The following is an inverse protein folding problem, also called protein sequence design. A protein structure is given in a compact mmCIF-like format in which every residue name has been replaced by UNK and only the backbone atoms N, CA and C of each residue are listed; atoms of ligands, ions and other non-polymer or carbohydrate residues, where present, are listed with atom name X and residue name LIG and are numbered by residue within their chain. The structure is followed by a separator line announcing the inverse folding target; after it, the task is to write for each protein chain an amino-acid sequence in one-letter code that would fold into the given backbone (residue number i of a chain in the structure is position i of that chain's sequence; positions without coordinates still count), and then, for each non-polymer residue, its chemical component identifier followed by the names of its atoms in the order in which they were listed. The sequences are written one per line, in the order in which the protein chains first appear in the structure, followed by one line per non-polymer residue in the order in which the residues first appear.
data_IF_494662099776
#
_entry.id   IF_494662099776
#
_cell.length_a   1.000
_cell.length_b   1.000
_cell.length_c   1.000
_cell.angle_alpha   90.00
_cell.angle_beta   90.00
_cell.angle_gamma   90.00
#
_symmetry.space_group_name_H-M   'P 1'
#
loop_
_entity.id
_entity.type
_entity.pdbx_description
1 polymer ?
#
# COMPACT_ATOMS: atom_id res chain seq x y z
N UNK A 1 2.72 -28.87 2.29
CA UNK A 1 1.58 -27.50 3.10
C UNK A 1 0.84 -26.82 1.49
N UNK A 2 1.64 -26.50 0.49
CA UNK A 2 1.08 -25.87 -0.59
C UNK A 2 0.12 -26.67 -1.03
N UNK A 3 -0.30 -27.79 -1.30
CA UNK A 3 -1.39 -28.79 -1.72
C UNK A 3 -2.66 -28.63 -0.99
N UNK A 4 -2.37 -28.47 -0.24
CA UNK A 4 -3.67 -28.26 0.90
C UNK A 4 -4.18 -26.76 0.78
N UNK A 5 -3.00 -25.74 0.43
CA UNK A 5 -3.39 -24.37 0.63
C UNK A 5 -5.15 -24.26 -0.03
N UNK A 6 -5.16 -24.36 -1.03
CA UNK A 6 -6.46 -24.17 -2.45
C UNK A 6 -7.59 -25.27 -1.12
N UNK A 7 -7.90 -26.20 -0.53
CA UNK A 7 -8.82 -26.73 0.22
C UNK A 7 -8.87 -26.35 1.26
N UNK A 8 -7.89 -25.32 2.33
CA UNK A 8 -8.29 -24.33 3.02
C UNK A 8 -8.61 -23.07 2.70
N UNK A 9 -8.31 -22.94 1.75
CA UNK A 9 -9.23 -21.80 1.56
C UNK A 9 -11.06 -21.48 0.86
N UNK A 10 -10.97 -22.72 0.04
CA UNK A 10 -12.01 -23.41 -0.46
C UNK A 10 -12.95 -23.58 1.24
N UNK A 11 -12.41 -23.89 2.01
CA UNK A 11 -12.85 -24.39 3.41
C UNK A 11 -13.63 -22.99 4.31
N UNK A 12 -12.58 -22.03 4.21
CA UNK A 12 -12.82 -21.13 5.21
C UNK A 12 -12.32 -19.13 4.48
N UNK A 13 -12.40 -19.14 3.43
CA UNK A 13 -12.42 -18.14 3.01
C UNK A 13 -13.33 -17.29 2.75
N UNK A 14 -14.30 -18.09 1.44
CA UNK A 14 -15.78 -17.17 1.38
C UNK A 14 -16.80 -16.69 2.97
N UNK A 15 -16.44 -17.84 3.38
CA UNK A 15 -17.42 -17.85 4.74
C UNK A 15 -17.19 -17.15 5.79
N UNK A 16 -15.94 -16.91 5.97
CA UNK A 16 -14.96 -15.74 6.75
C UNK A 16 -15.28 -14.54 5.98
N UNK A 17 -15.19 -14.30 4.69
CA UNK A 17 -15.04 -12.79 4.46
C UNK A 17 -16.61 -12.21 4.71
N UNK A 18 -17.39 -13.28 4.64
CA UNK A 18 -19.00 -12.77 4.77
C UNK A 18 -19.54 -12.27 6.40
N UNK A 19 -18.52 -12.93 7.13
CA UNK A 19 -18.87 -12.93 8.68
C UNK A 19 -18.09 -11.58 8.97
N UNK A 20 -16.91 -10.97 8.07
CA UNK A 20 -16.28 -10.10 8.78
C UNK A 20 -16.12 -8.88 7.88
N UNK A 21 -17.18 -8.85 6.85
CA UNK A 21 -17.42 -7.64 6.00
C UNK A 21 -18.92 -6.90 6.20
N UNK A 22 -19.61 -7.85 6.93
CA UNK A 22 -21.16 -7.15 7.47
C UNK A 22 -20.75 -5.88 8.00
N UNK A 23 -20.04 -5.52 8.99
CA UNK A 23 -19.88 -4.59 9.84
C UNK A 23 -18.35 -4.68 10.25
N UNK A 24 -17.90 -3.50 11.19
CA UNK A 24 -16.68 -3.11 11.57
C UNK A 24 -16.52 -3.64 12.60
N UNK A 25 -17.70 -4.11 13.63
CA UNK A 25 -17.59 -4.22 14.86
C UNK A 25 -17.46 -5.77 15.48
N UNK A 26 -18.29 -6.88 14.38
CA UNK A 26 -18.51 -7.82 15.12
C UNK A 26 -17.29 -8.80 14.71
N UNK A 27 -17.07 -9.94 15.26
CA UNK A 27 -16.05 -11.04 14.87
C UNK A 27 -14.55 -10.72 15.19
N UNK A 28 -14.01 -9.45 15.46
CA UNK A 28 -12.49 -9.02 15.67
C UNK A 28 -11.26 -10.24 15.81
N UNK A 29 -12.05 -11.10 16.43
CA UNK A 29 -10.69 -12.29 16.54
C UNK A 29 -10.74 -12.95 15.05
N UNK A 30 -12.01 -12.92 14.36
CA UNK A 30 -11.78 -13.87 12.85
C UNK A 30 -11.08 -12.46 12.09
N UNK A 31 -11.65 -11.71 12.23
CA UNK A 31 -10.95 -11.14 11.24
C UNK A 31 -9.25 -10.54 11.28
N UNK A 32 -8.67 -10.72 12.76
CA UNK A 32 -7.15 -10.69 13.12
C UNK A 32 -7.13 -11.78 12.40
N UNK A 33 -7.11 -12.87 12.29
CA UNK A 33 -6.65 -14.49 12.50
C UNK A 33 -6.79 -14.62 10.67
N UNK A 34 -7.96 -14.10 10.21
CA UNK A 34 -8.03 -14.58 8.58
C UNK A 34 -6.91 -13.45 8.02
N UNK A 35 -6.65 -12.02 7.86
CA UNK A 35 -5.50 -11.47 7.89
C UNK A 35 -4.34 -12.62 8.15
N UNK A 36 -3.96 -12.46 9.29
CA UNK A 36 -2.83 -13.52 9.57
C UNK A 36 -2.47 -14.76 8.63
N UNK A 37 -3.55 -15.47 8.38
CA UNK A 37 -3.62 -16.59 7.70
C UNK A 37 -3.02 -16.27 6.23
N UNK A 38 -4.01 -14.68 5.53
CA UNK A 38 -3.66 -14.43 4.13
C UNK A 38 -2.09 -13.82 4.61
N UNK A 39 -1.67 -13.40 5.50
CA UNK A 39 -0.38 -13.20 5.35
C UNK A 39 0.55 -14.25 5.39
N UNK A 40 0.34 -15.09 5.85
CA UNK A 40 1.05 -16.58 6.16
C UNK A 40 1.18 -16.94 4.62
N UNK A 41 0.01 -16.96 4.17
CA UNK A 41 -0.26 -17.74 2.63
C UNK A 41 0.75 -16.79 1.56
N UNK A 42 0.55 -15.76 1.56
CA UNK A 42 1.57 -14.31 1.08
C UNK A 42 2.88 -14.97 0.76
N UNK A 43 3.53 -14.75 2.11
CA UNK A 43 4.80 -15.12 2.17
C UNK A 43 5.41 -16.14 2.53
N UNK A 44 4.82 -17.59 2.47
CA UNK A 44 5.46 -18.65 2.77
C UNK A 44 5.03 -19.33 1.88
N UNK A 45 3.70 -19.13 1.37
CA UNK A 45 2.77 -20.23 0.00
C UNK A 45 2.77 -19.38 -1.13
N UNK A 46 3.55 -18.27 -1.36
CA UNK A 46 2.94 -17.69 -2.71
C UNK A 46 2.55 -18.49 -3.98
N UNK A 47 3.03 -19.46 -4.48
CA UNK A 47 3.35 -20.74 -5.13
C UNK A 47 1.70 -21.45 -5.55
N UNK A 48 1.30 -21.33 -4.43
CA UNK A 48 -0.10 -21.81 -3.97
C UNK A 48 -1.48 -20.48 -4.29
N UNK A 49 -0.91 -19.42 -4.17
CA UNK A 49 -1.79 -18.37 -4.69
C UNK A 49 -1.75 -18.13 -6.41
N UNK A 50 -0.66 -18.24 -7.02
CA UNK A 50 -0.69 -18.24 -7.79
C UNK A 50 -1.58 -19.12 -9.00
N UNK A 51 -2.08 -20.47 -8.42
CA UNK A 51 -2.74 -21.58 -8.76
C UNK A 51 -3.70 -21.24 -8.45
N UNK A 52 -4.54 -20.08 -7.69
CA UNK A 52 -5.77 -19.66 -7.63
C UNK A 52 -6.60 -19.40 -8.52
N UNK A 53 -7.87 -19.50 -8.96
CA UNK A 53 -8.60 -19.28 -10.01
C UNK A 53 -8.93 -17.55 -10.29
N UNK A 54 -8.88 -17.03 -10.94
CA UNK A 54 -9.39 -15.87 -11.11
C UNK A 54 -10.43 -14.63 -10.40
N UNK A 55 -11.44 -15.78 -9.91
CA UNK A 55 -12.84 -15.74 -9.21
C UNK A 55 -11.64 -15.33 -7.89
N UNK A 56 -11.01 -16.80 -7.09
CA UNK A 56 -10.29 -16.31 -5.92
C UNK A 56 -9.70 -15.69 -5.64
N UNK A 57 -8.85 -15.54 -6.46
CA UNK A 57 -7.61 -14.23 -6.57
C UNK A 57 -8.23 -12.65 -6.30
N UNK A 58 -9.64 -12.81 -7.21
CA UNK A 58 -10.25 -11.29 -6.68
C UNK A 58 -10.21 -11.17 -5.28
N UNK A 59 -10.98 -12.42 -5.13
CA UNK A 59 -11.34 -12.18 -3.48
C UNK A 59 -10.29 -11.96 -2.38
N UNK A 60 -9.36 -12.49 -2.72
CA UNK A 60 -7.89 -12.09 -1.62
C UNK A 60 -7.66 -10.39 -2.38
N UNK A 61 -7.37 -9.99 -3.56
CA UNK A 61 -7.24 -8.75 -3.71
C UNK A 61 -8.68 -7.82 -3.10
N UNK A 62 -10.11 -7.87 -3.04
CA UNK A 62 -11.29 -7.47 -2.69
C UNK A 62 -10.96 -7.50 -1.12
N UNK A 63 -10.26 -8.26 -0.43
CA UNK A 63 -10.36 -8.58 0.97
C UNK A 63 -9.23 -7.79 1.35
N UNK A 64 -8.03 -7.63 1.11
CA UNK A 64 -6.73 -6.36 0.99
C UNK A 64 -7.34 -5.30 1.30
N UNK A 65 -8.18 -5.02 -0.32
CA UNK A 65 -8.88 -3.69 -0.02
C UNK A 65 -9.56 -3.18 0.81
N UNK A 66 -10.38 -4.18 1.55
CA UNK A 66 -11.32 -3.88 2.35
C UNK A 66 -10.51 -3.96 3.91
N UNK A 67 -9.61 -4.41 3.89
CA UNK A 67 -8.37 -4.11 5.42
C UNK A 67 -7.80 -3.08 5.10
N UNK A 68 -7.51 -2.66 3.75
CA UNK A 68 -6.43 -1.17 4.07
C UNK A 68 -6.95 0.12 3.91
N UNK A 69 -9.00 0.09 4.08
CA UNK A 69 -9.49 0.66 4.02
C UNK A 69 -10.55 0.48 5.66
N UNK A 70 -10.23 -0.42 6.49
CA UNK A 70 -10.31 -0.22 7.53
C UNK A 70 -9.65 0.72 8.73
N UNK A 71 -10.40 1.17 9.46
CA UNK A 71 -10.45 2.56 10.68
C UNK A 71 -9.57 1.98 11.84
N UNK A 72 -9.05 0.36 12.13
CA UNK A 72 -8.61 -0.05 13.29
C UNK A 72 -7.14 -0.06 12.44
N UNK A 73 -6.00 0.57 12.73
CA UNK A 73 -4.89 0.54 12.33
C UNK A 73 -4.22 -0.83 12.03
N UNK A 74 -4.21 -1.67 12.83
CA UNK A 74 -3.73 -2.92 13.33
C UNK A 74 -3.91 -3.45 11.43
N UNK A 75 -5.24 -3.96 11.37
CA UNK A 75 -5.96 -4.18 9.79
C UNK A 75 -5.60 -3.65 8.59
N UNK A 76 -5.58 -2.03 9.21
CA UNK A 76 -5.10 -1.38 7.79
C UNK A 76 -3.62 -1.67 7.44
N UNK A 77 -2.69 -1.79 8.45
CA UNK A 77 -1.48 -1.97 8.46
C UNK A 77 -1.22 -3.27 7.78
N UNK A 78 -1.61 -4.25 8.57
CA UNK A 78 -1.66 -5.73 7.74
C UNK A 78 -1.92 -5.68 6.18
N UNK A 79 -3.02 -5.38 6.02
CA UNK A 79 -3.74 -5.20 4.51
C UNK A 79 -2.45 -4.84 3.95
N UNK A 80 -1.97 -3.90 3.95
CA UNK A 80 -0.91 -2.98 3.05
C UNK A 80 0.27 -3.66 2.88
N UNK A 81 0.93 -4.31 3.98
CA UNK A 81 2.13 -4.86 4.11
C UNK A 81 1.59 -5.84 3.11
N UNK A 82 0.55 -7.01 3.14
CA UNK A 82 0.23 -7.44 2.58
C UNK A 82 0.20 -7.65 0.56
N UNK A 83 -0.42 -6.41 0.83
CA UNK A 83 -0.41 -5.73 -0.70
C UNK A 83 1.21 -6.02 -1.13
N UNK A 84 1.94 -5.22 -0.31
CA UNK A 84 3.28 -4.72 -0.87
C UNK A 84 4.49 -6.22 -0.78
N UNK A 85 3.88 -6.92 -0.24
CA UNK A 85 4.56 -8.81 -0.58
C UNK A 85 4.15 -9.03 -1.67
N UNK A 86 2.68 -9.16 -2.08
CA UNK A 86 2.31 -10.01 -3.44
C UNK A 86 2.74 -9.14 -4.22
N UNK A 87 2.79 -7.39 -4.44
CA UNK A 87 3.51 -6.87 -5.68
C UNK A 87 4.62 -7.22 -5.60
N UNK A 88 5.63 -7.22 -4.83
CA UNK A 88 6.58 -8.01 -4.62
C UNK A 88 6.95 -9.49 -5.56
N UNK A 89 5.98 -10.36 -5.36
CA UNK A 89 6.13 -11.46 -5.36
C UNK A 89 5.61 -11.70 -6.65
N UNK A 90 4.81 -10.75 -7.59
CA UNK A 90 3.72 -11.01 -8.82
C UNK A 90 5.01 -10.74 -9.65
N UNK A 91 5.94 -8.98 -9.17
CA UNK A 91 6.48 -8.82 -10.02
C UNK A 91 7.64 -10.01 -10.40
N UNK A 92 7.86 -10.57 -9.62
CA UNK A 92 9.08 -11.69 -10.41
C UNK A 92 8.68 -12.82 -10.54
N UNK A 93 7.35 -13.49 -10.97
CA UNK A 93 6.10 -14.25 -11.48
C UNK A 93 6.27 -14.22 -12.71
N UNK A 94 6.03 -15.41 -13.40
CA UNK A 94 5.37 -15.77 -14.75
C UNK A 94 4.39 -15.46 -15.10
N UNK A 95 3.67 -15.01 -14.00
CA UNK A 95 1.97 -13.89 -14.27
C UNK A 95 2.16 -12.25 -13.98
N UNK A 96 3.04 -11.73 -13.57
CA UNK A 96 3.55 -10.35 -13.84
C UNK A 96 2.69 -9.51 -14.23
N UNK A 97 2.92 -9.69 -15.93
CA UNK A 97 1.73 -9.35 -16.98
C UNK A 97 0.18 -9.08 -16.44
N UNK A 98 -0.34 -10.59 -16.66
CA UNK A 98 -1.81 -11.34 -15.97
C UNK A 98 -2.14 -10.28 -15.01
N UNK A 99 -1.34 -10.26 -14.03
CA UNK A 99 -1.63 -9.63 -12.60
C UNK A 99 -2.07 -8.39 -12.65
N UNK A 100 -0.91 -7.46 -13.31
CA UNK A 100 -0.56 -6.38 -13.26
C UNK A 100 -1.61 -5.44 -14.48
N UNK A 101 -2.27 -6.02 -15.37
CA UNK A 101 -2.68 -5.90 -16.07
C UNK A 101 -4.31 -6.19 -15.81
N UNK A 102 -4.62 -6.78 -14.78
CA UNK A 102 -6.17 -6.77 -14.17
C UNK A 102 -6.21 -5.76 -12.35
N UNK A 103 -5.24 -5.58 -11.88
CA UNK A 103 -5.32 -5.06 -10.81
C UNK A 103 -4.06 -3.90 -10.75
N UNK A 104 -3.72 -3.26 -11.39
CA UNK A 104 -2.85 -2.08 -11.42
C UNK A 104 -3.01 -1.10 -11.04
N UNK A 105 -4.07 -0.63 -11.91
CA UNK A 105 -5.22 0.71 -11.73
C UNK A 105 -5.63 0.73 -10.75
N UNK A 106 -6.63 -0.33 -10.59
CA UNK A 106 -7.39 -0.17 -9.22
C UNK A 106 -6.93 -0.46 -7.88
N UNK A 107 -5.65 -0.85 -7.99
CA UNK A 107 -4.63 -0.63 -6.62
C UNK A 107 -4.22 0.77 -6.56
N UNK A 108 -4.12 1.83 -7.60
CA UNK A 108 -3.60 2.82 -7.48
C UNK A 108 -4.39 4.10 -7.25
N UNK A 109 -5.92 3.15 -7.83
CA UNK A 109 -7.28 4.27 -7.49
C UNK A 109 -7.12 3.81 -6.01
N UNK A 110 -7.30 2.59 -5.49
CA UNK A 110 -8.18 2.43 -4.16
C UNK A 110 -6.93 3.20 -3.25
N UNK A 111 -5.44 3.22 -3.44
CA UNK A 111 -4.88 3.71 -2.67
C UNK A 111 -4.98 5.52 -2.13
N UNK A 112 -4.96 5.65 -3.59
CA UNK A 112 -5.09 7.14 -3.93
C UNK A 112 -6.40 7.26 -2.73
N UNK A 113 -7.71 6.63 -2.68
CA UNK A 113 -8.96 7.22 -2.18
C UNK A 113 -8.57 6.97 -1.03
N UNK A 114 -7.70 5.71 -0.18
CA UNK A 114 -7.24 6.02 1.10
C UNK A 114 -6.62 6.90 1.62
N UNK A 115 -5.24 7.58 0.64
CA UNK A 115 -4.28 8.15 0.80
C UNK A 115 -5.51 9.72 1.23
N UNK A 116 -6.04 9.30 0.66
CA UNK A 116 -6.70 11.35 0.61
C UNK A 116 -7.82 11.31 1.44
N UNK A 117 -8.64 10.49 2.19
CA UNK A 117 -8.96 9.97 3.55
C UNK A 117 -8.09 10.74 4.73
N UNK A 118 -8.99 11.58 5.14
CA UNK A 118 -8.42 12.07 6.59
C UNK A 118 -8.59 11.27 7.58
N UNK A 119 -8.97 10.11 7.74
CA UNK A 119 -9.24 9.13 8.72
C UNK A 119 -7.95 7.67 8.49
N UNK A 120 -7.10 7.65 7.59
CA UNK A 120 -6.11 6.79 7.61
C UNK A 120 -4.68 7.52 7.35
N UNK A 121 -4.46 8.39 8.11
CA UNK A 121 -3.26 9.30 7.86
C UNK A 121 -2.15 8.34 8.58
N UNK A 122 -2.53 7.24 9.83
CA UNK A 122 -1.17 6.34 10.46
C UNK A 122 -1.24 5.77 9.40
N UNK A 123 -1.82 4.96 8.53
CA UNK A 123 -1.11 4.17 7.16
C UNK A 123 -0.37 4.83 5.60
N UNK A 124 -0.20 6.58 6.58
CA UNK A 124 0.83 6.98 5.30
C UNK A 124 1.61 6.56 4.43
N UNK A 125 3.03 5.84 5.60
CA UNK A 125 4.19 5.60 5.34
C UNK A 125 4.03 4.18 4.07
N UNK A 126 2.87 3.05 4.23
CA UNK A 126 2.71 2.29 3.75
C UNK A 126 2.42 2.35 2.47
N UNK A 127 1.16 3.56 2.08
CA UNK A 127 0.08 3.34 1.47
C UNK A 127 1.26 4.60 0.35
N UNK A 128 2.55 5.36 1.11
CA UNK A 128 3.01 6.08 -0.22
C UNK A 128 4.46 4.91 -1.07
N UNK A 129 5.24 3.69 -0.12
CA UNK A 129 5.49 2.92 -0.66
C UNK A 129 4.85 1.81 -1.70
N UNK A 130 3.66 1.66 -1.22
CA UNK A 130 2.80 0.77 -2.43
C UNK A 130 2.97 2.17 -3.90
N UNK A 131 2.53 3.21 -3.98
CA UNK A 131 1.99 4.24 -4.64
C UNK A 131 3.99 4.10 -4.82
N UNK A 132 5.13 4.16 -4.32
CA UNK A 132 6.25 3.90 -5.23
C UNK A 132 6.64 2.98 -5.72
N UNK A 133 6.40 1.25 -5.17
CA UNK A 133 6.42 0.61 -6.00
C UNK A 133 5.42 0.69 -7.51
N UNK A 134 4.67 0.91 -7.84
CA UNK A 134 3.82 1.46 -8.91
C UNK A 134 4.73 1.98 -9.70
N UNK A 135 4.87 2.96 -9.37
CA UNK A 135 6.28 4.23 -9.75
C UNK A 135 7.07 3.96 -10.67
N UNK A 136 7.87 2.89 -9.91
CA UNK A 136 8.91 2.56 -10.02
C UNK A 136 8.74 1.19 -11.17
N UNK A 137 8.19 0.13 -11.01
CA UNK A 137 7.30 -1.18 -11.72
C UNK A 137 7.43 -0.20 -13.30
N UNK A 138 6.09 0.71 -13.57
CA UNK A 138 5.50 0.99 -15.26
C UNK A 138 6.77 1.18 -15.96
N UNK A 139 8.47 1.55 -15.52
CA UNK A 139 9.36 1.69 -15.97
C UNK A 139 10.55 1.11 -15.90
N UNK A 140 10.07 -0.12 -14.96
CA UNK A 140 10.80 -1.10 -14.69
C UNK A 140 11.68 -2.20 -15.93
N UNK A 141 11.04 -2.02 -17.46
CA UNK A 141 10.76 -3.12 -18.37
C UNK A 141 9.83 -4.40 -17.54
N UNK A 142 9.92 -4.37 -16.53
CA UNK A 142 8.86 -6.14 -15.95
C UNK A 142 7.34 -6.00 -16.39
N UNK A 143 6.91 -4.81 -17.14
CA UNK A 143 5.67 -5.15 -17.89
C UNK A 143 5.91 -4.89 -19.32
N UNK A 144 5.65 -6.45 -19.75
CA UNK A 144 5.73 -6.10 -21.18
C UNK A 144 4.47 -5.82 -21.90
N UNK A 145 3.86 -6.04 -21.33
CA UNK A 145 1.94 -6.07 -21.44
C UNK A 145 1.37 -4.76 -21.76
N UNK A 146 0.62 -4.17 -22.18
CA UNK A 146 -0.09 -2.92 -22.27
C UNK A 146 -1.22 -3.12 -20.92
N UNK A 147 -0.75 -1.56 -19.93
CA UNK A 147 -1.59 -1.94 -18.67
C UNK A 147 -3.37 -1.46 -19.16
N UNK A 148 -3.71 -1.06 -20.42
CA UNK A 148 -5.09 -0.68 -21.24
C UNK A 148 -5.35 -1.38 -21.86
N UNK A 149 -6.73 -0.94 -22.02
CA UNK A 149 -7.32 -1.66 -23.54
C UNK A 149 -7.22 -0.69 -24.70
N UNK A 150 -6.95 -1.08 -26.07
CA UNK A 150 -6.71 -0.71 -26.62
C UNK A 150 -8.17 -0.22 -27.52
N UNK A 151 -8.92 -0.90 -26.73
CA UNK A 151 -10.31 -0.17 -27.65
C UNK A 151 -11.18 0.43 -27.01
N UNK A 152 -10.89 1.14 -25.71
CA UNK A 152 -11.20 2.10 -24.59
C UNK A 152 -10.37 3.44 -24.60
N UNK A 153 -9.27 3.66 -25.40
CA UNK A 153 -8.49 4.61 -25.29
C UNK A 153 -8.56 5.12 -26.72
N UNK A 154 -8.78 6.46 -26.77
CA UNK A 154 -9.67 7.32 -27.95
C UNK A 154 -7.96 7.45 -28.43
N UNK A 155 -6.75 7.20 -28.33
CA UNK A 155 -5.62 7.07 -28.77
C UNK A 155 -4.70 6.52 -28.43
N UNK A 156 -3.31 5.91 -29.31
CA UNK A 156 -2.78 4.75 -28.92
C UNK A 156 -1.52 5.39 -27.83
N UNK A 157 -1.28 5.19 -26.51
CA UNK A 157 -0.24 5.31 -25.59
C UNK A 157 0.76 4.41 -26.33
N UNK A 158 2.41 5.05 -26.47
CA UNK A 158 3.42 4.46 -26.69
C UNK A 158 4.17 3.23 -25.72
N UNK A 159 3.83 3.66 -24.38
CA UNK A 159 4.01 2.95 -23.06
C UNK A 159 3.46 2.84 -22.62
N UNK A 160 3.71 1.92 -20.94
CA UNK A 160 3.01 1.81 -19.79
C UNK A 160 3.56 3.43 -19.02
N UNK A 161 4.46 3.76 -18.80
CA UNK A 161 5.00 5.12 -18.12
C UNK A 161 3.98 6.25 -19.02
N UNK A 162 3.85 6.59 -20.07
CA UNK A 162 2.97 7.39 -20.31
C UNK A 162 1.38 7.36 -20.20
N UNK A 163 0.99 6.47 -20.55
CA UNK A 163 -0.41 5.88 -19.95
C UNK A 163 -0.78 5.84 -18.66
N UNK A 164 -0.39 5.67 -17.96
CA UNK A 164 -0.21 5.12 -16.29
C UNK A 164 0.14 7.09 -16.12
N UNK A 165 0.67 7.73 -16.15
CA UNK A 165 0.96 9.34 -16.25
C UNK A 165 -0.38 10.37 -16.31
N UNK A 166 -0.75 10.29 -17.59
CA UNK A 166 -2.00 10.20 -17.69
C UNK A 166 -3.36 9.74 -17.24
N UNK A 167 -3.48 8.63 -16.95
CA UNK A 167 -4.49 8.09 -16.12
C UNK A 167 -4.70 8.75 -14.75
N UNK A 168 -3.31 8.85 -14.10
CA UNK A 168 -2.76 9.72 -12.43
C UNK A 168 -3.12 10.90 -12.78
N UNK A 169 -3.08 11.66 -13.67
CA UNK A 169 -3.51 13.10 -14.05
C UNK A 169 -5.06 13.04 -13.71
N UNK A 170 -5.30 12.07 -14.75
CA UNK A 170 -7.21 11.97 -14.76
C UNK A 170 -7.97 11.97 -13.42
N UNK A 171 -6.89 10.88 -12.69
CA UNK A 171 -7.46 10.23 -11.69
C UNK A 171 -7.66 11.61 -10.71
N UNK A 172 -6.36 12.28 -10.23
CA UNK A 172 -6.11 13.22 -9.04
C UNK A 172 -6.99 14.11 -9.87
N UNK A 173 -7.40 14.73 -10.76
CA UNK A 173 -8.44 15.78 -11.74
C UNK A 173 -9.23 15.48 -10.94
N UNK A 174 -10.45 14.12 -11.00
CA UNK A 174 -11.98 14.06 -10.87
C UNK A 174 -11.55 13.92 -9.11
N UNK A 175 -10.42 14.20 -8.25
CA UNK A 175 -10.76 13.43 -7.02
C UNK A 175 -10.52 14.50 -6.31
N UNK A 176 -9.79 15.77 -6.80
CA UNK A 176 -9.14 16.95 -6.68
C UNK A 176 -9.06 18.23 -7.22
N UNK A 177 -10.95 18.45 -7.67
CA UNK A 177 -11.74 19.86 -7.90
C UNK A 177 -10.81 21.39 -7.78
N UNK A 178 -10.29 21.27 -7.11
CA UNK A 178 -10.23 22.67 -6.48
C UNK A 178 -8.65 22.53 -6.81
N UNK A 179 -8.39 21.75 -7.50
CA UNK A 179 -6.32 22.45 -7.94
C UNK A 179 -6.58 21.74 -9.31
N UNK A 180 -5.52 23.06 -9.94
CA UNK A 180 -5.70 23.23 -11.17
C UNK A 180 -4.94 21.73 -12.09
N UNK A 181 -5.19 21.42 -13.20
CA UNK A 181 -4.41 20.72 -14.13
C UNK A 181 -3.01 20.76 -14.20
N UNK A 182 -2.67 22.08 -13.84
CA UNK A 182 -1.21 22.41 -14.36
C UNK A 182 -0.55 21.97 -12.85
N UNK A 183 -1.30 22.20 -11.64
CA UNK A 183 -0.64 21.54 -10.59
C UNK A 183 -0.84 20.46 -10.14
N UNK A 184 -1.83 19.28 -10.55
CA UNK A 184 -1.61 17.68 -10.65
C UNK A 184 -0.56 17.26 -11.64
N UNK A 185 -0.29 17.94 -12.80
CA UNK A 185 0.67 17.79 -13.52
C UNK A 185 1.59 18.05 -12.88
N UNK A 186 2.26 19.13 -12.62
CA UNK A 186 3.73 19.18 -11.73
C UNK A 186 3.87 18.16 -11.02
N UNK A 187 2.95 17.94 -9.71
CA UNK A 187 2.95 16.76 -8.88
C UNK A 187 3.13 15.46 -9.20
N UNK A 188 2.11 14.90 -10.58
CA UNK A 188 2.80 13.78 -10.78
C UNK A 188 3.68 13.47 -11.56
N UNK A 189 4.16 14.33 -12.34
CA UNK A 189 5.79 14.82 -12.79
C UNK A 189 6.78 14.67 -11.53
N UNK A 190 7.10 14.92 -10.61
CA UNK A 190 7.31 15.31 -9.59
C UNK A 190 7.52 13.83 -8.66
N UNK A 191 6.66 13.14 -8.34
CA UNK A 191 6.35 11.43 -8.87
C UNK A 191 6.93 10.81 -9.64
N UNK A 192 6.74 11.06 -10.84
CA UNK A 192 7.52 10.45 -11.85
C UNK A 192 9.75 10.64 -11.37
N UNK A 193 9.86 11.89 -10.91
CA UNK A 193 11.18 12.39 -11.21
C UNK A 193 11.62 11.70 -9.66
N UNK A 194 10.92 11.77 -8.64
CA UNK A 194 11.64 11.07 -7.39
C UNK A 194 10.82 9.43 -6.87
N UNK A 195 10.29 8.65 -8.21
CA UNK A 195 10.09 7.26 -7.82
C UNK A 195 11.66 6.61 -6.82
N UNK A 196 12.80 7.24 -7.83
CA UNK A 196 13.74 6.40 -6.75
C UNK A 196 14.83 6.95 -5.74
N UNK A 197 14.09 7.54 -5.01
CA UNK A 197 14.57 8.44 -4.23
C UNK A 197 13.16 8.75 -2.94
N UNK A 198 12.92 7.57 -2.29
CA UNK A 198 11.98 7.29 -1.27
C UNK A 198 11.73 8.09 -0.28
N UNK A 199 12.52 9.13 0.22
CA UNK A 199 12.27 10.44 0.74
C UNK A 199 11.86 11.63 0.01
N UNK A 200 11.96 12.10 -0.83
CA UNK A 200 11.71 12.54 -1.61
C UNK A 200 9.85 12.56 -2.27
N UNK A 201 9.98 11.29 -2.78
CA UNK A 201 8.65 10.79 -3.10
C UNK A 201 7.85 10.78 -2.47
N UNK A 202 8.07 10.45 -0.56
CA UNK A 202 7.41 10.74 0.46
C UNK A 202 6.77 12.12 0.64
N UNK A 203 7.91 13.33 0.67
CA UNK A 203 7.77 14.58 0.61
C UNK A 203 6.89 15.04 -0.44
N UNK A 204 7.03 14.58 -1.81
CA UNK A 204 5.64 15.24 -2.69
C UNK A 204 4.53 14.83 -2.48
N UNK A 205 4.45 13.37 -2.01
CA UNK A 205 2.93 12.95 -1.65
C UNK A 205 3.05 13.94 -0.28
N UNK A 206 3.21 13.92 0.56
CA UNK A 206 2.95 15.11 1.69
C UNK A 206 2.50 16.15 1.28
N UNK A 207 3.04 17.23 0.78
CA UNK A 207 3.31 18.24 0.26
C UNK A 207 2.03 18.45 -0.43
N UNK A 208 1.50 17.67 -0.92
CA UNK A 208 0.48 17.67 -2.22
C UNK A 208 -0.88 17.15 -1.22
N UNK A 209 -0.76 16.36 -0.06
CA UNK A 209 -2.24 16.32 0.76
C UNK A 209 -1.99 17.91 1.31
N UNK A 210 -1.23 18.32 2.00
CA UNK A 210 -1.43 19.40 3.00
C UNK A 210 -1.88 20.00 2.08
N UNK A 211 -1.40 20.73 0.80
CA UNK A 211 -1.96 21.71 0.25
C UNK A 211 -3.66 21.39 -0.75
N UNK A 212 -3.96 20.52 0.03
CA UNK A 212 -5.08 20.13 -0.49
C UNK A 212 -6.44 20.45 0.75
N UNK A 213 -7.14 20.92 0.49
CA UNK A 213 -8.35 22.21 1.39
C UNK A 213 -8.72 21.07 2.16
N UNK A 214 -9.05 20.02 2.25
CA UNK A 214 -9.24 18.79 3.58
C UNK A 214 -8.35 18.76 4.17
N UNK A 215 -6.85 18.28 3.82
CA UNK A 215 -5.93 18.09 5.04
C UNK A 215 -5.03 19.49 5.90
N UNK A 216 -5.40 20.67 4.73
CA UNK A 216 -4.81 22.05 5.51
C UNK A 216 -5.49 22.93 6.78
N UNK A 217 -6.65 22.40 6.75
CA UNK A 217 -6.83 22.57 8.30
C UNK A 217 -7.09 21.77 9.54
N UNK A 218 -6.68 20.41 9.33
CA UNK A 218 -6.36 19.11 9.89
C UNK A 218 -4.65 19.34 10.75
N UNK A 219 -4.94 18.02 11.89
CA UNK A 219 -3.55 17.94 12.65
C UNK A 219 -2.50 17.05 11.41
N UNK A 220 -1.89 16.87 11.21
CA UNK A 220 -1.30 16.38 10.42
C UNK A 220 0.44 15.41 11.13
N UNK A 221 0.16 15.39 12.35
CA UNK A 221 0.76 14.73 13.31
C UNK A 221 1.79 13.62 12.10
N UNK A 222 0.67 12.51 12.03
CA UNK A 222 0.60 11.15 11.93
C UNK A 222 1.86 11.50 10.03
N UNK A 223 1.60 12.20 9.51
CA UNK A 223 2.03 12.20 7.76
C UNK A 223 3.79 12.12 8.50
N UNK A 224 3.99 12.75 9.26
CA UNK A 224 5.72 12.68 9.89
C UNK A 224 5.98 11.64 10.95
N UNK A 225 5.26 10.72 11.18
CA UNK A 225 5.22 9.85 11.93
C UNK A 225 6.97 9.21 11.94
N UNK A 226 6.84 8.53 11.08
CA UNK A 226 8.16 7.47 10.69
C UNK A 226 9.25 8.50 10.98
N UNK A 227 9.26 10.76 10.88
CA UNK A 227 10.42 11.12 10.89
C UNK A 227 10.59 11.23 12.33
N UNK A 228 9.43 11.00 13.12
CA UNK A 228 9.37 11.79 14.28
C UNK A 228 10.30 10.56 14.98
N UNK A 229 9.71 8.99 14.79
CA UNK A 229 10.34 7.77 15.10
C UNK A 229 11.93 7.43 15.26
N UNK A 230 11.98 8.22 14.01
CA UNK A 230 13.73 8.27 13.80
C UNK A 230 14.55 9.12 13.99
N UNK A 231 13.82 10.17 14.76
CA UNK A 231 14.61 11.63 15.24
C UNK A 231 14.46 11.05 17.13
N UNK A 232 13.40 10.09 17.50
CA UNK A 232 13.77 9.75 18.66
C UNK A 232 14.56 8.76 19.34
N UNK A 233 14.79 7.92 17.98
CA UNK A 233 15.87 6.86 18.48
C UNK A 233 16.50 7.24 18.15
N UNK A 234 17.52 8.48 17.30
CA UNK A 234 18.89 8.85 17.45
C UNK A 234 19.62 9.69 18.43
N UNK A 235 18.28 10.53 19.29
CA UNK A 235 18.00 11.37 20.33
C UNK A 235 18.50 10.14 21.98
N UNK A 236 17.93 8.73 21.62
CA UNK A 236 18.22 8.21 22.53
C UNK A 236 19.36 7.23 22.37
N UNK A 237 20.12 6.98 21.25
CA UNK A 237 21.31 6.24 20.85
C UNK A 237 22.31 7.44 21.25
N UNK A 238 22.53 8.48 20.95
CA UNK A 238 23.03 10.19 21.65
C UNK A 238 23.10 9.96 23.15
N UNK A 239 22.11 9.34 23.61
CA UNK A 239 21.77 9.59 25.39
C UNK A 239 22.23 8.26 25.65
N UNK A 240 22.30 6.87 24.88
CA UNK A 240 23.45 6.04 25.53
C UNK A 240 24.47 5.78 25.44
N UNK A 241 24.94 6.89 24.37
CA UNK A 241 26.47 7.51 23.76
C UNK A 241 27.23 8.12 25.50
N UNK A 242 26.32 9.05 25.56
CA UNK A 242 27.36 9.70 27.42
C UNK A 242 26.69 9.43 28.66
N UNK A 243 27.64 8.33 29.29
CA UNK A 243 27.78 8.26 30.69
C UNK A 243 26.65 8.73 31.79
N UNK A 244 26.06 8.26 32.14
CA UNK A 244 24.79 9.11 33.30
C UNK A 244 23.65 9.70 33.03
N UNK A 245 23.43 9.71 31.57
CA UNK A 245 21.84 10.42 31.03
C UNK A 245 20.98 9.16 31.34
N UNK A 246 21.19 8.47 30.99
CA UNK A 246 20.00 7.15 31.22
C UNK A 246 20.35 6.79 32.26
N UNK A 247 18.94 6.05 33.06
CA UNK A 247 19.22 5.68 34.65
C UNK A 247 19.53 3.68 34.35
N UNK A 248 20.41 3.49 35.40
CA UNK A 248 20.75 1.85 34.99
C UNK A 248 19.42 0.91 34.68
N UNK A 249 18.56 0.94 35.14
CA UNK A 249 17.33 0.40 34.93
C UNK A 249 16.98 0.63 34.09
N UNK A 250 16.90 1.71 32.74
CA UNK A 250 16.34 1.73 31.75
C UNK A 250 17.58 1.53 30.63
N UNK A 251 18.43 0.70 30.85
CA UNK A 251 19.38 0.07 30.20
C UNK A 251 19.12 -1.68 30.15
N UNK A 252 18.83 -2.16 31.50
CA UNK A 252 18.45 -3.27 31.16
C UNK A 252 17.41 -4.01 30.50
N UNK A 253 16.34 -3.62 30.66
CA UNK A 253 15.23 -4.18 29.56
C UNK A 253 15.57 -4.39 28.04
N UNK A 254 16.81 -4.68 27.72
CA UNK A 254 17.15 -5.02 26.20
C UNK A 254 18.10 -6.21 26.14
N UNK A 255 18.70 -6.70 27.42
CA UNK A 255 18.88 -8.06 27.42
C UNK A 255 18.18 -9.04 27.18
N UNK A 256 16.75 -9.25 27.26
CA UNK A 256 16.15 -10.85 27.56
C UNK A 256 15.37 -10.43 25.94
N UNK A 257 15.82 -10.21 25.03
CA UNK A 257 14.93 -10.21 23.41
C UNK A 257 15.98 -10.77 22.37
N UNK A 258 17.13 -11.32 22.99
CA UNK A 258 18.19 -11.91 22.23
C UNK A 258 18.25 -13.44 21.91
#
# INVERSE_FOLDING_TARGET
MMEYVPRIFEAVFQCTLEMITKNFEDYPEHRLKFFSLLCAIGTHCFQALIQLSSQQLKLVMDSIIWAFRHTERNIAETGLNLLLELLKNFQVSEFCNQFYRTYFLTIEQEIFAVLTDTFHKPGFKLHVLVLQHLFCLVDSGALTEPLWDSSTVPYPYPNNTMFFRDYTIKLLGSSFPNMSVAEITTFVGGLFESKNDPPNFKNHIRDFLVQSKEFSAQDNKDLYAEEAAVLREQERQRMLSVPGLIAPNERQDEMLDS
#
